data_IF_830197725972
#
_entry.id   IF_830197725972
#
_cell.length_a   1.000
_cell.length_b   1.000
_cell.length_c   1.000
_cell.angle_alpha   90.00
_cell.angle_beta   90.00
_cell.angle_gamma   90.00
#
_symmetry.space_group_name_H-M   'P 1'
#
loop_
_entity.id
_entity.type
_entity.pdbx_description
1 polymer ?
#
# COMPACT_ATOMS: atom_id res chain seq x y z
N UNK A 1 4.42 8.38 -19.01
CA UNK A 1 5.65 8.02 -17.77
C UNK A 1 4.78 8.71 -16.57
N UNK A 2 4.93 7.71 -15.69
CA UNK A 2 4.57 8.04 -14.24
C UNK A 2 5.43 8.72 -13.78
N UNK A 3 5.40 9.68 -12.70
CA UNK A 3 6.57 10.16 -12.05
C UNK A 3 6.17 9.96 -10.51
N UNK A 4 6.84 9.26 -10.10
CA UNK A 4 6.56 8.29 -8.53
C UNK A 4 7.20 9.39 -7.60
N UNK A 5 6.00 10.30 -7.13
CA UNK A 5 6.11 11.21 -6.68
C UNK A 5 5.25 11.62 -5.44
N UNK A 6 4.72 10.92 -5.26
CA UNK A 6 3.45 10.32 -4.37
C UNK A 6 2.18 11.22 -4.70
N UNK A 7 1.80 12.02 -5.99
CA UNK A 7 0.77 12.19 -6.72
C UNK A 7 0.41 11.23 -7.47
N UNK A 8 -0.88 11.15 -7.63
CA UNK A 8 -1.72 9.93 -8.80
C UNK A 8 -2.25 10.68 -9.19
N UNK A 9 -1.82 11.90 -9.71
CA UNK A 9 -2.85 12.54 -10.66
C UNK A 9 -2.61 12.84 -11.96
N UNK A 10 -1.58 11.80 -12.27
CA UNK A 10 -1.17 11.45 -13.52
C UNK A 10 -2.75 10.86 -15.03
N UNK A 11 -2.73 11.12 -16.30
CA UNK A 11 -4.14 10.71 -16.77
C UNK A 11 -3.79 9.19 -17.16
N UNK A 12 -3.04 8.56 -16.77
CA UNK A 12 -2.62 6.78 -16.83
C UNK A 12 -3.33 6.28 -15.58
N UNK A 13 -3.70 7.12 -14.40
CA UNK A 13 -3.82 6.68 -13.06
C UNK A 13 -5.95 6.14 -13.25
N UNK A 14 -6.37 5.27 -12.68
CA UNK A 14 -7.13 5.14 -12.64
C UNK A 14 -7.78 4.77 -11.40
N UNK A 15 -8.11 5.59 -10.23
CA UNK A 15 -7.80 5.29 -8.73
C UNK A 15 -9.12 5.41 -8.29
N UNK A 16 -9.99 3.96 -8.37
CA UNK A 16 -11.49 3.89 -8.59
C UNK A 16 -12.06 2.63 -7.80
N UNK A 17 -11.03 1.86 -7.35
CA UNK A 17 -11.16 0.77 -6.60
C UNK A 17 -11.57 0.86 -4.87
N UNK A 18 -12.73 0.73 -4.20
CA UNK A 18 -12.49 1.13 -3.28
C UNK A 18 -12.20 0.26 -2.22
N UNK A 19 -11.69 0.90 -0.72
CA UNK A 19 -11.13 0.00 0.02
C UNK A 19 -12.02 0.34 1.31
N UNK A 20 -12.75 -0.78 1.86
CA UNK A 20 -13.65 -0.40 3.02
C UNK A 20 -14.13 -1.95 3.30
N UNK A 21 -12.97 -2.84 3.62
CA UNK A 21 -13.82 -3.93 4.16
C UNK A 21 -12.77 -3.58 5.25
N UNK A 22 -13.28 -3.29 6.32
CA UNK A 22 -13.25 -3.05 7.80
C UNK A 22 -12.46 -4.07 8.55
N UNK A 23 -11.28 -4.46 9.17
CA UNK A 23 -10.54 -5.44 9.73
C UNK A 23 -9.96 -5.07 11.33
N UNK A 24 -10.31 -4.26 11.52
CA UNK A 24 -9.40 -4.22 13.29
C UNK A 24 -10.40 -2.84 13.16
N UNK A 25 -10.78 -2.42 14.38
CA UNK A 25 -11.38 -0.94 15.10
C UNK A 25 -11.98 -0.56 14.36
N UNK A 26 -12.47 0.74 13.93
CA UNK A 26 -13.16 1.85 13.55
C UNK A 26 -12.29 2.82 13.04
N UNK A 27 -12.91 2.79 11.96
CA UNK A 27 -12.15 4.25 10.56
C UNK A 27 -13.35 4.92 9.76
N UNK A 28 -13.23 5.83 9.40
CA UNK A 28 -13.99 6.83 9.07
C UNK A 28 -13.75 7.33 7.82
N UNK A 29 -12.29 6.47 7.23
CA UNK A 29 -12.00 7.26 5.83
C UNK A 29 -12.46 6.22 4.44
N UNK A 30 -12.44 7.11 3.65
CA UNK A 30 -12.52 6.93 1.96
C UNK A 30 -11.28 6.72 1.56
N UNK A 31 -10.86 5.41 1.44
CA UNK A 31 -9.46 4.73 0.30
C UNK A 31 -10.01 4.53 -0.71
N UNK A 32 -9.30 4.82 -1.87
CA UNK A 32 -9.06 4.26 -3.58
C UNK A 32 -8.00 3.87 -3.68
N UNK A 33 -7.78 3.25 -5.06
CA UNK A 33 -6.60 2.78 -5.06
C UNK A 33 -6.98 2.06 -6.43
N UNK A 34 -6.09 1.97 -7.85
CA UNK A 34 -5.61 1.88 -8.53
C UNK A 34 -3.83 1.17 -9.17
N UNK A 35 -3.74 0.17 -9.83
CA UNK A 35 -2.58 -0.30 -10.23
C UNK A 35 -2.47 -0.33 -11.59
N UNK A 36 -1.04 -0.28 -11.96
CA UNK A 36 -0.78 -0.01 -13.42
C UNK A 36 0.79 -1.28 -13.86
N UNK A 37 0.75 -1.27 -14.47
CA UNK A 37 2.10 -2.24 -14.95
C UNK A 37 3.16 -1.71 -16.37
N UNK A 38 4.40 -1.76 -16.38
CA UNK A 38 5.38 -1.82 -17.27
C UNK A 38 6.36 -3.14 -17.53
N UNK A 39 7.31 -2.96 -18.00
CA UNK A 39 7.93 -4.23 -18.15
C UNK A 39 9.23 -4.35 -17.09
N UNK A 40 9.01 -3.20 -16.37
CA UNK A 40 9.90 -2.88 -15.14
C UNK A 40 9.25 -2.92 -13.47
N UNK A 41 8.37 -2.06 -13.57
CA UNK A 41 7.93 -2.01 -12.19
C UNK A 41 6.34 -2.38 -12.28
N UNK A 42 5.88 -2.70 -11.24
CA UNK A 42 4.05 -2.52 -10.61
C UNK A 42 4.25 -1.59 -10.15
N UNK A 43 2.99 -0.35 -10.55
CA UNK A 43 2.56 0.52 -9.92
C UNK A 43 1.61 0.43 -9.25
N UNK A 44 1.26 0.78 -8.03
CA UNK A 44 0.61 1.12 -7.18
C UNK A 44 0.38 1.97 -6.71
N UNK A 45 -0.90 2.85 -6.84
CA UNK A 45 -1.05 4.57 -6.19
C UNK A 45 -2.94 4.18 -5.22
N UNK A 46 -2.54 4.94 -4.32
CA UNK A 46 -3.78 5.24 -2.89
C UNK A 46 -4.07 6.81 -3.05
N UNK A 47 -5.61 6.81 -3.15
CA UNK A 47 -5.81 8.42 -2.01
C UNK A 47 -6.78 7.63 -1.12
N UNK A 48 -6.39 8.51 0.08
CA UNK A 48 -7.05 8.73 1.08
C UNK A 48 -7.58 9.64 1.77
N UNK A 49 -8.48 9.74 1.70
CA UNK A 49 -9.58 10.77 2.44
C UNK A 49 -10.06 10.87 3.86
N UNK A 50 -9.22 11.48 4.53
CA UNK A 50 -9.21 11.69 6.03
C UNK A 50 -8.84 13.05 6.98
N UNK A 51 -9.59 13.39 7.57
CA UNK A 51 -10.07 14.39 8.38
C UNK A 51 -9.25 15.30 9.33
N UNK A 52 -8.35 13.54 10.05
CA UNK A 52 -7.62 13.49 10.79
C UNK A 52 -5.91 12.83 10.70
N UNK A 53 -5.00 13.60 10.56
CA UNK A 53 -3.35 12.46 10.51
C UNK A 53 -2.66 12.84 11.40
N UNK A 54 -2.05 11.51 11.55
CA UNK A 54 -1.53 11.46 13.19
C UNK A 54 0.04 10.59 12.19
N UNK A 55 1.25 11.25 12.51
CA UNK A 55 2.15 10.33 12.44
C UNK A 55 3.54 10.87 13.87
N UNK A 56 3.22 10.00 14.62
CA UNK A 56 3.82 10.36 16.05
C UNK A 56 4.01 8.48 16.40
N UNK A 57 3.91 7.73 16.13
CA UNK A 57 3.99 6.19 16.99
C UNK A 57 5.00 5.97 16.34
N UNK A 58 6.04 4.95 17.14
CA UNK A 58 7.11 4.23 16.56
C UNK A 58 7.06 3.55 15.44
N UNK A 59 5.61 2.79 15.19
CA UNK A 59 5.80 1.71 14.07
C UNK A 59 4.82 2.60 12.96
N UNK A 60 5.02 2.56 11.70
CA UNK A 60 4.25 3.03 10.60
C UNK A 60 2.63 2.88 10.29
N UNK A 61 2.27 1.03 10.83
CA UNK A 61 1.21 0.97 10.85
C UNK A 61 0.20 1.52 11.97
N UNK A 62 0.99 1.98 12.94
CA UNK A 62 0.04 2.68 14.05
C UNK A 62 -0.23 4.06 13.78
N UNK A 63 0.45 4.68 12.55
CA UNK A 63 -0.14 5.90 12.12
C UNK A 63 -0.78 5.45 10.77
N UNK A 64 -1.19 6.89 10.11
CA UNK A 64 -2.21 7.10 8.66
C UNK A 64 -1.31 6.31 7.64
N UNK A 65 -1.50 5.31 7.56
CA UNK A 65 -0.51 4.37 6.43
C UNK A 65 -0.98 3.79 5.44
N UNK A 66 -0.78 3.72 4.18
CA UNK A 66 -1.16 2.48 3.49
C UNK A 66 -0.03 1.40 3.51
N UNK A 67 -1.09 0.17 3.35
CA UNK A 67 -0.35 -1.02 3.32
C UNK A 67 -0.44 -1.69 1.70
N UNK A 68 0.63 -2.26 1.23
CA UNK A 68 0.45 -3.42 -0.34
C UNK A 68 1.19 -4.64 0.46
N UNK A 69 0.09 -5.67 0.25
CA UNK A 69 0.61 -6.71 0.18
C UNK A 69 0.51 -7.53 -1.66
N UNK A 70 1.69 -8.75 -1.33
CA UNK A 70 1.78 -9.21 -2.92
C UNK A 70 2.61 -10.57 -2.77
N UNK A 71 1.89 -11.90 -3.29
CA UNK A 71 2.37 -12.83 -3.28
C UNK A 71 2.54 -12.73 -4.11
N UNK A 72 3.69 -13.16 -4.84
CA UNK A 72 4.58 -12.81 -6.05
C UNK A 72 4.26 -14.01 -6.92
N UNK A 73 4.31 -15.42 -6.50
CA UNK A 73 4.48 -17.07 -7.06
C UNK A 73 2.91 -17.34 -6.75
N UNK A 74 1.75 -16.60 -6.36
CA UNK A 74 0.73 -16.86 -6.01
C UNK A 74 0.46 -18.49 -5.93
N UNK A 75 0.99 -18.56 -4.80
CA UNK A 75 1.24 -20.05 -4.21
C UNK A 75 0.07 -20.21 -3.00
N UNK A 76 -0.39 -19.07 -2.74
CA UNK A 76 -1.39 -18.70 -1.11
C UNK A 76 -0.79 -19.74 -0.42
N UNK A 77 0.22 -19.47 0.39
CA UNK A 77 0.98 -20.09 1.49
C UNK A 77 0.31 -19.12 2.51
N UNK A 78 0.44 -20.02 3.69
CA UNK A 78 -0.06 -19.36 5.07
C UNK A 78 1.37 -18.98 5.55
N UNK A 79 2.86 -18.66 5.16
CA UNK A 79 3.64 -18.16 5.64
C UNK A 79 4.34 -17.39 4.82
N UNK A 80 4.91 -15.95 4.88
CA UNK A 80 6.04 -15.62 4.04
C UNK A 80 6.85 -15.90 3.65
N UNK A 81 7.02 -15.82 2.28
CA UNK A 81 7.97 -16.59 1.37
C UNK A 81 8.91 -15.52 0.61
N UNK A 82 9.95 -15.81 -0.04
CA UNK A 82 10.76 -14.76 -0.80
C UNK A 82 9.97 -14.19 -1.88
N UNK A 83 9.12 -14.51 -2.22
CA UNK A 83 8.19 -13.85 -3.31
C UNK A 83 7.16 -12.90 -2.35
N UNK A 84 6.91 -13.41 -1.48
CA UNK A 84 5.83 -12.23 -0.72
C UNK A 84 6.12 -10.83 -0.19
N UNK A 85 5.30 -9.98 -0.22
CA UNK A 85 5.71 -8.23 0.26
C UNK A 85 5.14 -7.87 1.09
N UNK A 86 5.27 -7.31 2.31
CA UNK A 86 4.25 -6.45 2.63
C UNK A 86 4.78 -4.78 2.87
N UNK A 87 4.88 -3.89 2.15
CA UNK A 87 4.78 -3.04 2.00
C UNK A 87 3.92 -1.62 3.23
N UNK A 88 4.37 -0.86 3.94
CA UNK A 88 3.84 0.01 4.47
C UNK A 88 4.22 1.46 4.70
N UNK A 89 3.39 2.50 3.92
CA UNK A 89 3.64 3.49 3.51
C UNK A 89 3.15 4.78 4.40
N UNK A 90 3.78 5.32 5.39
CA UNK A 90 3.02 6.68 6.17
C UNK A 90 2.77 7.76 5.29
N UNK A 91 1.84 8.40 5.81
CA UNK A 91 1.66 9.90 5.65
C UNK A 91 2.92 10.49 5.97
N UNK A 92 2.97 11.62 5.64
CA UNK A 92 4.61 12.21 6.17
C UNK A 92 5.50 11.85 6.05
N UNK A 93 5.67 10.22 5.96
CA UNK A 93 7.18 9.74 6.08
C UNK A 93 7.62 10.05 4.83
N UNK A 94 8.95 10.12 5.19
CA UNK A 94 10.19 9.70 4.01
C UNK A 94 10.96 8.38 3.82
N UNK A 95 10.70 7.03 4.47
CA UNK A 95 10.92 6.27 4.66
C UNK A 95 9.71 5.01 3.80
N UNK A 96 10.41 4.04 3.44
CA UNK A 96 9.11 2.72 2.95
C UNK A 96 9.94 1.72 4.08
N UNK A 97 8.99 1.26 4.39
CA UNK A 97 9.06 -0.40 5.20
C UNK A 97 8.28 -1.28 4.63
N UNK A 98 9.05 -2.14 4.73
CA UNK A 98 8.61 -3.72 4.00
C UNK A 98 9.27 -4.63 5.33
N UNK A 99 8.53 -5.82 5.38
CA UNK A 99 8.29 -6.41 6.72
C UNK A 99 9.48 -7.02 7.20
N UNK A 100 10.26 -7.58 5.63
CA UNK A 100 12.50 -8.18 6.28
C UNK A 100 12.79 -7.20 5.34
N UNK A 101 12.35 -5.74 5.00
CA UNK A 101 13.21 -5.06 4.74
C UNK A 101 14.02 -5.11 3.39
N UNK A 102 13.28 -5.91 2.31
CA UNK A 102 13.33 -5.82 1.56
C UNK A 102 12.52 -5.02 0.31
N UNK A 103 13.46 -3.73 0.39
CA UNK A 103 13.09 -2.34 -0.39
C UNK A 103 13.92 -1.86 -1.61
N UNK A 104 14.97 -2.87 -1.85
CA UNK A 104 15.58 -2.71 -2.94
C UNK A 104 14.97 -2.45 -4.35
N UNK A 105 15.59 -0.88 -4.68
CA UNK A 105 14.66 -0.67 -6.28
C UNK A 105 13.06 -0.11 -6.23
N UNK A 106 12.38 0.31 -5.42
CA UNK A 106 11.53 0.33 -4.38
C UNK A 106 11.56 1.73 -4.82
N UNK A 107 10.73 2.67 -5.49
CA UNK A 107 10.37 3.83 -5.59
C UNK A 107 9.05 4.71 -4.79
N UNK A 108 9.28 5.30 -3.99
CA UNK A 108 7.98 5.64 -3.41
C UNK A 108 7.92 7.26 -2.82
N UNK A 109 6.82 7.65 -2.90
CA UNK A 109 6.36 8.94 -2.67
C UNK A 109 4.87 9.22 -1.99
N UNK A 110 4.66 10.21 -1.03
CA UNK A 110 3.74 10.38 -0.73
C UNK A 110 3.28 12.24 -1.05
N UNK A 111 2.00 12.52 -1.34
CA UNK A 111 1.26 13.92 -1.48
C UNK A 111 0.25 14.51 -0.68
N UNK A 112 0.08 15.67 -0.18
CA UNK A 112 -0.90 15.90 0.34
C UNK A 112 -1.91 16.16 -0.85
N UNK A 113 -3.48 16.09 -0.26
CA UNK A 113 -4.19 16.30 -1.30
C UNK A 113 -5.50 16.59 -0.78
N UNK A 114 -6.66 17.58 -1.16
CA UNK A 114 -7.13 18.33 -0.45
C UNK A 114 -8.34 17.21 0.25
N UNK A 115 -8.40 17.27 1.60
CA UNK A 115 -9.07 16.35 2.62
C UNK A 115 -8.47 15.01 2.84
N UNK A 116 -6.51 15.14 2.98
CA UNK A 116 -6.14 13.36 2.86
C UNK A 116 -4.61 13.53 2.20
N UNK A 117 -4.27 12.55 2.02
CA UNK A 117 -2.95 12.48 1.27
C UNK A 117 -3.68 11.25 -0.07
N UNK A 118 -2.07 11.59 -0.79
CA UNK A 118 -2.13 10.26 -2.18
C UNK A 118 -0.37 9.58 -1.59
N UNK A 119 -0.48 8.51 -2.13
CA UNK A 119 0.75 7.76 -2.02
C UNK A 119 0.92 6.84 -3.13
N UNK A 120 2.16 6.72 -3.84
CA UNK A 120 2.59 5.93 -4.58
C UNK A 120 3.83 4.91 -4.69
N UNK A 121 3.83 4.38 -5.04
CA UNK A 121 4.76 3.17 -5.06
C UNK A 121 5.37 2.63 -6.54
N UNK A 122 6.23 2.20 -7.03
CA UNK A 122 7.00 1.55 -8.60
C UNK A 122 7.72 0.47 -7.80
N UNK A 123 7.22 -0.76 -7.93
CA UNK A 123 7.63 -1.75 -7.08
C UNK A 123 8.54 -3.04 -8.04
N UNK A 124 9.61 -2.89 -8.65
CA UNK A 124 10.64 -3.33 -9.61
C UNK A 124 9.97 -4.71 -9.41
N UNK A 125 10.02 -5.62 -10.85
CA UNK A 125 9.94 -6.87 -10.54
C UNK A 125 9.74 -7.85 -10.35
N UNK A 126 11.79 -7.28 -10.28
CA UNK A 126 13.02 -8.09 -9.73
C UNK A 126 12.82 -8.34 -8.47
N UNK A 127 12.25 -7.03 -7.04
CA UNK A 127 12.02 -6.99 -5.83
C UNK A 127 11.46 -8.11 -5.53
N UNK A 128 9.77 -8.55 -6.51
CA UNK A 128 9.38 -9.81 -6.64
C UNK A 128 9.55 -11.34 -6.59
N UNK A 129 11.04 -10.78 -7.43
CA UNK A 129 11.48 -12.63 -8.39
C UNK A 129 10.74 -13.17 -9.28
N UNK A 130 9.93 -12.22 -9.94
CA UNK A 130 9.08 -12.70 -10.90
C UNK A 130 9.27 -11.81 -12.15
N UNK A 131 9.37 -12.52 -13.52
CA UNK A 131 9.75 -11.78 -14.88
C UNK A 131 7.98 -11.66 -15.27
N UNK A 132 8.05 -10.16 -15.22
CA UNK A 132 6.77 -9.94 -15.98
C UNK A 132 6.24 -10.20 -17.68
N UNK A 133 5.10 -10.65 -17.72
CA UNK A 133 4.30 -11.01 -18.68
C UNK A 133 3.18 -11.30 -18.92
N UNK A 134 2.30 -10.73 -20.30
CA UNK A 134 0.96 -10.63 -20.30
C UNK A 134 0.80 -12.45 -19.92
N UNK A 135 -1.02 -12.43 -18.32
CA UNK A 135 -1.60 -13.54 -18.23
C UNK A 135 -0.57 -14.19 -17.42
N UNK A 136 0.39 -13.54 -16.23
CA UNK A 136 0.73 -14.03 -15.34
C UNK A 136 -0.10 -13.75 -13.90
N UNK A 137 -0.41 -14.42 -13.16
CA UNK A 137 -1.01 -14.20 -11.58
C UNK A 137 -0.18 -13.82 -10.64
N UNK A 138 -0.73 -13.00 -10.15
CA UNK A 138 0.05 -13.02 -8.44
C UNK A 138 -1.23 -12.39 -7.67
N UNK A 139 -0.84 -12.82 -6.45
CA UNK A 139 -1.55 -12.45 -4.94
C UNK A 139 -1.57 -10.71 -4.94
N UNK A 140 -2.46 -10.33 -4.26
CA UNK A 140 -2.48 -8.94 -4.78
C UNK A 140 -3.65 -8.43 -3.57
N UNK A 141 -3.48 -7.31 -2.66
CA UNK A 141 -4.25 -6.67 -1.61
C UNK A 141 -3.93 -5.92 -1.42
N UNK A 142 -4.38 -4.60 -1.37
CA UNK A 142 -4.10 -3.33 -0.58
C UNK A 142 -4.69 -3.05 1.05
N UNK A 143 -4.62 -2.76 1.90
CA UNK A 143 -5.31 -1.47 3.16
C UNK A 143 -4.78 -0.10 3.55
N UNK A 144 -5.23 0.15 4.38
CA UNK A 144 -4.68 1.13 5.35
C UNK A 144 -5.40 1.41 6.89
N UNK A 145 -4.38 2.19 7.64
CA UNK A 145 -4.35 2.19 8.79
C UNK A 145 -4.70 3.64 9.54
N UNK A 146 -5.71 3.82 10.15
CA UNK A 146 -6.76 5.03 10.78
C UNK A 146 -6.09 5.20 12.29
N UNK A 147 -5.34 6.65 12.01
CA UNK A 147 -5.14 7.05 13.49
C UNK A 147 -5.26 8.35 13.68
N UNK A 148 -6.90 8.16 14.72
CA UNK A 148 -7.24 9.45 14.31
C UNK A 148 -7.46 10.24 15.93
N UNK A 149 -6.60 9.92 16.84
CA UNK A 149 -5.98 10.15 18.14
C UNK A 149 -4.79 10.50 18.66
N UNK A 150 -3.97 9.93 17.88
CA UNK A 150 -2.06 9.96 18.14
C UNK A 150 -2.03 9.40 19.14
N UNK A 151 -2.65 8.22 19.25
CA UNK A 151 -2.55 7.01 20.45
C UNK A 151 -2.32 5.51 19.69
N UNK A 152 -2.35 5.85 18.63
CA UNK A 152 -1.89 4.32 17.83
C UNK A 152 -3.27 3.95 17.06
N UNK A 153 -3.15 3.47 16.26
CA UNK A 153 -3.83 3.00 14.95
C UNK A 153 -5.22 2.47 15.46
N UNK A 154 -6.44 3.85 15.41
CA UNK A 154 -8.02 3.11 15.63
C UNK A 154 -8.43 2.22 15.01
N UNK A 155 -8.03 2.08 13.48
CA UNK A 155 -8.83 1.33 12.80
C UNK A 155 -7.88 0.58 11.56
N UNK A 156 -7.98 -0.65 11.11
CA UNK A 156 -7.24 -0.78 9.44
C UNK A 156 -8.75 -1.49 8.67
N UNK A 157 -8.98 -0.88 7.46
CA UNK A 157 -9.79 -1.65 6.17
C UNK A 157 -8.75 -2.37 5.03
N UNK A 158 -9.06 -3.00 4.82
CA UNK A 158 -8.12 -3.63 3.99
C UNK A 158 -9.42 -3.92 2.33
N UNK A 159 -8.43 -4.12 1.12
CA UNK A 159 -9.35 -4.35 -0.33
C UNK A 159 -10.06 -5.59 -0.14
N UNK A 160 -9.52 -6.82 0.41
CA UNK A 160 -9.89 -8.22 0.26
C UNK A 160 -8.67 -8.29 1.20
N UNK A 161 -9.03 -9.94 2.05
CA UNK A 161 -8.62 -10.44 3.00
C UNK A 161 -8.78 -9.91 4.28
N UNK A 162 -7.85 -10.27 5.48
CA UNK A 162 -8.02 -10.22 6.79
C UNK A 162 -7.27 -8.91 7.74
N UNK A 163 -7.16 -8.97 8.41
CA UNK A 163 -6.73 -8.40 9.87
C UNK A 163 -4.79 -9.18 9.30
N UNK A 164 -5.27 -10.27 9.39
CA UNK A 164 -3.72 -11.13 9.24
C UNK A 164 -3.01 -11.42 7.81
N UNK A 165 -3.12 -10.37 6.82
CA UNK A 165 -2.82 -10.33 5.23
C UNK A 165 -1.10 -10.22 5.43
N UNK A 166 -0.67 -9.69 6.33
CA UNK A 166 0.68 -9.70 6.69
C UNK A 166 1.39 -10.76 6.98
N UNK A 167 0.49 -12.14 6.73
CA UNK A 167 0.95 -13.61 7.08
C UNK A 167 0.44 -14.71 5.66
N UNK A 168 -0.10 -14.42 5.03
CA UNK A 168 -0.45 -15.14 3.94
C UNK A 168 -1.17 -14.12 2.42
#
# INVERSE_FOLDING_TARGET
NLTVDGNVSESDWNIATDVSKTVIGTTNNQTTFGVLWDNTYLYVGMKVLDDTLYNDSTYVHEDDSVEIYIDGNHNHGTTYDNYDRQFVKGWFDSALVEQHGITTGVLHGWSPIPGGYSIELAIPWSNLGITPTTGITIGFSVGYNDDDNGAGRDGQAVWIGTANNYLD
#
